data_IF_341912446276
#
_entry.id   IF_341912446276
#
_cell.length_a   1.000
_cell.length_b   1.000
_cell.length_c   1.000
_cell.angle_alpha   90.00
_cell.angle_beta   90.00
_cell.angle_gamma   90.00
#
_symmetry.space_group_name_H-M   'P 1'
#
loop_
_entity.id
_entity.type
_entity.pdbx_description
1 polymer ?
#
# COMPACT_ATOMS: atom_id res chain seq x y z
N UNK A 1 -17.16 -9.88 4.02
CA UNK A 1 -15.87 -9.17 3.36
C UNK A 1 -16.43 -7.70 3.06
N UNK A 2 -15.68 -6.52 4.20
CA UNK A 2 -15.67 -5.48 4.50
C UNK A 2 -15.66 -4.62 3.48
N UNK A 3 -15.46 -4.41 1.64
CA UNK A 3 -15.47 -4.21 0.73
C UNK A 3 -16.90 -3.35 1.02
N UNK A 4 -16.95 -2.32 0.24
CA UNK A 4 -18.22 -1.27 0.17
C UNK A 4 -19.28 -1.95 -1.12
N UNK A 5 -18.18 -2.34 -2.17
CA UNK A 5 -19.02 -2.96 -3.44
C UNK A 5 -19.04 -1.83 -4.09
N UNK A 6 -17.95 -0.75 -4.06
CA UNK A 6 -18.13 0.76 -5.02
C UNK A 6 -17.09 1.36 -4.68
N UNK A 7 -17.20 1.57 -6.50
CA UNK A 7 -15.80 2.42 -6.79
C UNK A 7 -14.48 1.75 -6.96
N UNK A 8 -13.37 2.39 -6.35
CA UNK A 8 -12.40 1.31 -6.77
C UNK A 8 -11.71 1.21 -5.27
N UNK A 9 -11.59 -0.18 -5.02
CA UNK A 9 -11.13 -0.18 -3.54
C UNK A 9 -9.93 -1.34 -3.60
N UNK A 10 -8.81 -1.08 -2.33
CA UNK A 10 -8.30 -2.26 -2.31
C UNK A 10 -8.17 -2.78 -1.09
N UNK A 11 -8.49 -3.98 -0.73
CA UNK A 11 -8.74 -5.21 0.09
C UNK A 11 -7.47 -5.67 0.75
N UNK A 12 -7.21 -5.54 1.84
CA UNK A 12 -5.71 -6.09 2.94
C UNK A 12 -5.88 -6.60 3.56
N UNK A 13 -5.88 -8.31 3.37
CA UNK A 13 -6.28 -9.25 4.47
C UNK A 13 -4.58 -9.26 5.14
N UNK A 14 -4.77 -9.34 6.49
CA UNK A 14 -3.76 -9.73 7.36
C UNK A 14 -3.40 -10.60 7.94
N UNK A 15 -2.56 -11.93 7.40
CA UNK A 15 -2.73 -13.21 7.59
C UNK A 15 -1.80 -13.37 8.64
N UNK A 16 -0.18 -12.90 8.83
CA UNK A 16 0.30 -13.36 9.90
C UNK A 16 1.42 -12.91 9.76
N UNK A 17 2.39 -12.91 11.27
CA UNK A 17 3.67 -12.29 11.72
C UNK A 17 5.11 -13.36 11.13
N UNK A 18 5.56 -12.52 10.30
CA UNK A 18 6.71 -13.27 10.19
C UNK A 18 8.22 -11.94 10.98
N UNK A 19 9.08 -13.48 11.56
CA UNK A 19 10.24 -12.92 11.97
C UNK A 19 11.42 -13.75 11.51
N UNK A 20 12.39 -12.82 10.86
CA UNK A 20 13.47 -13.63 10.99
C UNK A 20 14.53 -14.21 11.37
N UNK A 21 15.82 -14.62 11.32
CA UNK A 21 16.82 -14.89 12.29
C UNK A 21 17.33 -13.61 12.50
N UNK A 22 17.55 -12.94 12.06
CA UNK A 22 17.93 -11.44 12.75
C UNK A 22 17.33 -10.99 14.12
N UNK A 23 15.95 -11.36 14.10
CA UNK A 23 15.19 -10.74 14.85
C UNK A 23 14.31 -9.89 14.59
N UNK A 24 14.42 -9.39 12.96
CA UNK A 24 13.25 -8.57 12.13
C UNK A 24 12.00 -8.92 12.53
N UNK A 25 11.01 -8.17 12.81
CA UNK A 25 9.55 -8.86 12.18
C UNK A 25 8.74 -8.09 11.37
N UNK A 26 7.60 -8.27 10.57
CA UNK A 26 7.12 -7.52 9.45
C UNK A 26 5.31 -8.56 9.84
N UNK A 27 4.25 -7.67 9.50
CA UNK A 27 3.23 -8.29 9.20
C UNK A 27 3.06 -8.64 7.48
N UNK A 28 2.68 -9.65 7.46
CA UNK A 28 2.77 -10.26 6.03
C UNK A 28 1.11 -10.44 5.58
N UNK A 29 0.54 -10.07 4.45
CA UNK A 29 -0.60 -10.19 4.50
C UNK A 29 -0.82 -10.29 2.75
N UNK A 30 -2.29 -10.53 2.10
CA UNK A 30 -2.90 -10.07 0.67
C UNK A 30 -3.37 -9.34 0.53
N UNK A 31 -3.15 -8.66 -0.59
CA UNK A 31 -4.43 -7.62 -1.52
C UNK A 31 -4.79 -7.89 -2.77
N UNK A 32 -5.77 -7.73 -3.08
CA UNK A 32 -6.91 -7.72 -3.88
C UNK A 32 -7.24 -6.09 -4.39
N UNK A 33 -7.60 -5.87 -5.65
CA UNK A 33 -8.17 -5.05 -5.92
C UNK A 33 -9.36 -5.22 -6.42
N UNK A 34 -10.28 -4.03 -6.34
CA UNK A 34 -11.83 -4.75 -6.55
C UNK A 34 -12.38 -3.00 -7.37
N UNK A 35 -13.14 -3.34 -8.69
CA UNK A 35 -13.73 -2.17 -9.14
C UNK A 35 -15.28 -2.52 -9.07
N UNK A 36 -15.85 -1.71 -7.88
CA UNK A 36 -17.52 -1.81 -7.63
C UNK A 36 -17.98 -3.14 -7.12
N UNK A 37 -16.72 -3.84 -6.64
CA UNK A 37 -17.41 -5.06 -6.02
C UNK A 37 -16.87 -6.63 -6.31
N UNK A 38 -16.21 -6.02 -8.02
CA UNK A 38 -15.81 -7.33 -8.45
C UNK A 38 -14.40 -7.05 -8.85
N UNK A 39 -13.53 -8.27 -8.37
CA UNK A 39 -12.33 -8.07 -8.74
C UNK A 39 -11.75 -8.02 -9.61
N UNK A 40 -10.28 -7.26 -9.91
CA UNK A 40 -10.19 -6.57 -11.15
C UNK A 40 -9.17 -7.65 -11.55
N UNK A 41 -9.43 -7.35 -12.86
CA UNK A 41 -8.36 -8.97 -14.12
C UNK A 41 -7.08 -8.46 -13.85
N UNK A 42 -6.11 -9.10 -13.74
CA UNK A 42 -4.63 -9.10 -14.29
C UNK A 42 -4.01 -9.63 -13.05
N UNK A 43 -2.78 -10.19 -13.18
CA UNK A 43 -1.67 -11.13 -12.65
C UNK A 43 -1.11 -9.87 -11.55
N UNK A 44 -1.43 -8.77 -11.83
CA UNK A 44 -0.44 -7.55 -10.33
C UNK A 44 -2.03 -7.23 -9.41
N UNK A 45 -3.35 -7.50 -9.96
CA UNK A 45 -4.12 -6.88 -8.95
C UNK A 45 -4.38 -7.97 -7.67
N UNK A 46 -3.97 -8.54 -7.73
CA UNK A 46 -3.37 -9.58 -6.38
C UNK A 46 -1.65 -9.70 -6.18
N UNK A 47 -1.53 -9.99 -4.54
CA UNK A 47 -0.44 -10.00 -4.15
C UNK A 47 -0.29 -10.13 -2.94
N UNK A 48 1.15 -9.88 -1.88
CA UNK A 48 0.93 -9.85 -0.95
C UNK A 48 1.65 -8.54 -0.21
N UNK A 49 1.15 -7.93 0.91
CA UNK A 49 1.47 -7.24 1.27
C UNK A 49 2.74 -7.45 2.46
N UNK A 50 3.66 -6.35 2.80
CA UNK A 50 4.62 -6.29 3.77
C UNK A 50 3.99 -5.16 4.73
N UNK A 51 4.19 -5.00 5.83
CA UNK A 51 3.57 -4.01 7.10
C UNK A 51 5.09 -4.04 8.19
N UNK A 52 4.89 -2.68 9.22
CA UNK A 52 5.15 -2.96 10.49
C UNK A 52 4.38 -3.88 11.32
N UNK A 53 5.29 -4.69 12.35
CA UNK A 53 4.38 -5.27 13.60
C UNK A 53 3.28 -4.73 14.19
N UNK A 54 2.28 -5.68 14.08
CA UNK A 54 0.91 -5.02 15.39
C UNK A 54 1.38 -4.98 16.59
N UNK A 55 0.41 -4.62 17.73
CA UNK A 55 -0.93 -4.20 16.63
C UNK A 55 -1.02 -3.02 16.19
N UNK A 56 -1.82 -2.64 15.08
CA UNK A 56 -2.27 -1.69 15.01
C UNK A 56 -2.50 -0.34 15.74
N UNK A 57 -1.85 0.96 15.25
CA UNK A 57 -2.48 1.96 15.84
C UNK A 57 -1.96 3.27 15.17
N UNK A 58 -3.30 4.16 15.35
CA UNK A 58 -3.44 5.47 14.76
C UNK A 58 -3.21 6.52 15.71
N UNK A 59 -3.11 6.53 16.92
CA UNK A 59 -2.95 7.55 18.47
C UNK A 59 -1.71 8.10 18.41
N UNK A 60 -0.31 7.82 18.10
CA UNK A 60 0.88 8.38 17.65
C UNK A 60 1.83 8.42 16.51
N UNK A 61 2.39 9.34 16.00
CA UNK A 61 3.06 9.23 15.00
C UNK A 61 4.75 8.08 15.62
N UNK A 62 5.68 7.66 14.42
CA UNK A 62 6.62 7.52 15.21
C UNK A 62 5.76 5.81 15.60
N UNK A 63 4.84 5.19 16.54
CA UNK A 63 5.18 4.25 17.53
C UNK A 63 5.54 3.15 16.90
N UNK A 64 6.24 3.14 15.69
CA UNK A 64 6.71 1.80 14.83
C UNK A 64 5.61 0.39 14.62
N UNK A 65 4.19 1.03 14.86
CA UNK A 65 3.47 -0.02 14.59
C UNK A 65 2.75 0.36 13.04
N UNK A 66 2.13 -0.53 12.91
CA UNK A 66 0.92 -0.42 11.15
C UNK A 66 -0.02 0.10 11.44
N UNK A 67 -0.96 0.57 10.35
CA UNK A 67 -1.87 1.38 10.77
C UNK A 67 -2.94 0.70 11.32
N UNK A 68 -4.12 0.85 11.96
CA UNK A 68 -5.30 0.41 12.51
C UNK A 68 -5.74 -0.34 11.29
N UNK A 69 -6.73 -1.86 11.59
CA UNK A 69 -7.43 -2.56 10.58
C UNK A 69 -8.72 -1.17 10.60
N UNK A 70 -9.27 -1.03 9.12
CA UNK A 70 -10.13 -0.21 8.85
C UNK A 70 -10.40 0.51 6.95
N UNK A 71 -11.12 1.68 6.96
CA UNK A 71 -11.18 1.57 5.95
C UNK A 71 -10.68 3.54 5.58
N UNK A 72 -9.80 3.43 4.53
CA UNK A 72 -8.71 4.85 4.76
C UNK A 72 -9.30 4.52 3.27
N UNK A 73 -9.80 6.42 3.02
CA UNK A 73 -9.80 6.91 1.79
C UNK A 73 -8.39 7.30 1.01
N UNK A 74 -8.23 7.43 0.02
CA UNK A 74 -7.09 7.02 -0.68
C UNK A 74 -6.25 8.59 -1.28
N UNK A 75 -5.38 9.48 -1.35
CA UNK A 75 -5.26 10.26 -1.60
C UNK A 75 -3.77 10.39 -2.75
N UNK A 76 -4.04 11.10 -3.45
CA UNK A 76 -2.32 11.39 -4.19
C UNK A 76 -1.45 12.18 -3.48
N UNK A 77 -0.30 11.52 -3.23
CA UNK A 77 0.90 11.74 -2.75
C UNK A 77 1.57 12.56 -3.70
N UNK A 78 1.97 13.69 -2.46
CA UNK A 78 3.03 14.97 -2.18
C UNK A 78 3.83 15.27 -2.18
N UNK A 79 4.63 14.12 -1.90
CA UNK A 79 5.80 13.87 -1.16
C UNK A 79 7.49 14.52 -2.12
N UNK A 80 8.49 14.29 -1.11
CA UNK A 80 9.89 14.73 -2.02
C UNK A 80 10.22 13.25 -2.11
N UNK A 81 10.26 12.11 -1.59
CA UNK A 81 10.34 10.74 -1.64
C UNK A 81 9.16 10.10 -2.59
N UNK A 82 7.91 10.34 -2.89
CA UNK A 82 6.98 9.42 -3.17
C UNK A 82 6.20 10.59 -3.56
N UNK A 83 5.24 10.11 -4.72
CA UNK A 83 4.42 10.82 -5.25
C UNK A 83 3.40 10.22 -6.41
N UNK A 84 2.19 10.17 -6.32
CA UNK A 84 1.33 9.50 -7.14
C UNK A 84 1.23 9.61 -8.45
N UNK A 85 1.64 11.36 -9.08
CA UNK A 85 1.79 11.46 -10.13
C UNK A 85 3.04 12.30 -10.57
N UNK A 86 4.02 11.97 -11.76
CA UNK A 86 5.02 12.26 -11.66
C UNK A 86 6.16 11.85 -11.53
N UNK A 87 6.25 10.68 -10.55
CA UNK A 87 7.41 9.80 -10.57
C UNK A 87 8.36 9.18 -11.48
N UNK A 88 9.22 9.13 -10.86
CA UNK A 88 10.58 9.01 -11.80
C UNK A 88 10.14 7.55 -12.39
N UNK A 89 10.66 7.94 -13.67
CA UNK A 89 10.85 7.21 -14.53
C UNK A 89 12.12 5.55 -14.30
N UNK A 90 13.18 6.28 -13.72
CA UNK A 90 14.16 5.39 -13.56
C UNK A 90 13.86 4.68 -12.27
N UNK A 91 14.13 3.37 -13.04
CA UNK A 91 13.80 1.92 -11.65
C UNK A 91 14.89 2.00 -10.52
N UNK A 92 15.65 2.05 -11.04
CA UNK A 92 16.37 2.23 -9.42
C UNK A 92 16.28 2.82 -8.53
N UNK A 93 16.09 1.66 -7.41
CA UNK A 93 15.55 2.16 -5.61
C UNK A 93 15.94 3.63 -5.38
N UNK A 94 16.97 4.23 -5.82
CA UNK A 94 17.75 5.54 -5.16
C UNK A 94 17.38 6.49 -5.81
N UNK A 95 16.91 6.23 -7.08
CA UNK A 95 15.96 7.37 -7.61
C UNK A 95 14.77 7.67 -7.32
N UNK A 96 14.24 9.13 -7.03
CA UNK A 96 12.96 9.94 -6.72
C UNK A 96 12.73 10.51 -7.61
N UNK A 97 11.00 11.43 -7.49
CA UNK A 97 10.30 10.77 -6.43
C UNK A 97 10.09 9.27 -7.03
N UNK A 98 9.41 8.67 -5.85
CA UNK A 98 9.23 6.77 -6.63
C UNK A 98 7.46 6.96 -6.25
N UNK A 99 6.84 6.12 -6.68
CA UNK A 99 5.36 5.78 -6.88
C UNK A 99 4.63 5.52 -5.82
N UNK A 100 3.63 6.27 -5.26
CA UNK A 100 2.92 5.89 -3.80
C UNK A 100 1.91 6.47 -3.97
N UNK A 101 0.69 6.13 -3.04
CA UNK A 101 -0.67 6.49 -2.72
C UNK A 101 -0.51 6.85 -1.44
N UNK A 102 -1.49 7.62 -1.03
CA UNK A 102 -1.53 8.16 0.57
C UNK A 102 -3.29 7.57 1.34
N UNK A 103 -2.77 7.40 2.51
CA UNK A 103 -4.37 7.08 3.23
C UNK A 103 -4.59 7.76 3.90
N UNK A 104 -5.50 8.57 3.60
CA UNK A 104 -6.64 9.51 4.41
C UNK A 104 -6.75 8.91 5.76
N UNK A 105 -6.96 10.25 6.79
CA UNK A 105 -7.75 9.63 8.47
C UNK A 105 -7.19 8.47 9.06
N UNK A 106 -5.72 8.82 8.94
CA UNK A 106 -5.12 7.85 9.48
C UNK A 106 -4.59 8.41 11.25
N UNK A 107 -5.69 9.07 11.75
CA UNK A 107 -5.83 10.07 12.92
C UNK A 107 -4.56 10.87 12.90
N UNK A 108 -3.53 10.71 13.87
CA UNK A 108 -2.38 11.49 14.05
C UNK A 108 -0.94 11.06 13.38
N UNK A 109 -1.61 10.66 12.53
CA UNK A 109 -0.03 9.94 11.74
C UNK A 109 -0.80 10.23 10.10
N UNK A 110 0.50 11.13 9.62
CA UNK A 110 0.39 11.35 8.24
C UNK A 110 1.35 10.71 7.08
N UNK A 111 1.30 10.46 5.77
CA UNK A 111 2.62 10.19 5.31
C UNK A 111 2.38 8.57 5.31
N UNK A 112 1.31 8.03 5.56
CA UNK A 112 1.19 6.54 5.77
C UNK A 112 0.80 6.14 4.30
N UNK A 113 1.63 5.42 3.35
CA UNK A 113 1.53 5.39 1.99
C UNK A 113 1.06 3.83 1.72
N UNK A 114 0.73 3.54 0.77
CA UNK A 114 0.96 2.50 -0.19
C UNK A 114 2.58 2.62 -1.24
N UNK A 115 3.30 1.96 -1.15
CA UNK A 115 4.35 2.13 -1.79
C UNK A 115 5.37 0.96 -1.97
N UNK A 116 6.40 0.92 -2.72
CA UNK A 116 7.53 -0.09 -2.98
C UNK A 116 8.26 -0.24 -1.54
N UNK A 117 8.37 -1.82 -1.46
CA UNK A 117 9.50 -2.07 -0.78
C UNK A 117 10.42 -2.57 -0.91
N UNK A 118 11.39 -2.70 -0.17
CA UNK A 118 12.58 -3.00 -0.80
C UNK A 118 13.57 -3.94 0.66
N UNK A 119 13.85 -5.07 0.40
CA UNK A 119 14.64 -5.95 1.65
C UNK A 119 13.59 -6.40 2.60
N UNK A 120 13.93 -6.85 3.79
CA UNK A 120 12.83 -6.98 4.47
C UNK A 120 11.72 -6.18 4.86
N UNK A 121 11.68 -4.64 5.08
CA UNK A 121 10.71 -3.81 4.86
C UNK A 121 11.26 -2.47 4.75
N UNK A 122 10.09 -1.71 3.61
CA UNK A 122 10.75 -0.19 3.74
C UNK A 122 10.98 0.82 4.70
N UNK A 123 9.78 0.57 5.33
CA UNK A 123 9.24 1.73 6.20
C UNK A 123 8.52 1.51 7.16
N UNK A 124 8.25 2.57 8.12
CA UNK A 124 7.64 2.06 9.27
C UNK A 124 5.71 2.79 9.09
N UNK A 125 4.64 1.59 9.39
CA UNK A 125 3.50 2.06 9.16
C UNK A 125 2.83 2.27 8.03
N UNK A 126 3.97 2.23 6.64
CA UNK A 126 3.47 1.94 4.68
C UNK A 126 3.21 0.55 5.12
N UNK A 127 2.62 0.44 4.01
CA UNK A 127 1.89 -0.65 3.05
C UNK A 127 2.74 -0.70 1.95
N UNK A 128 3.61 -2.05 1.94
CA UNK A 128 3.96 -2.52 0.95
C UNK A 128 3.54 -3.70 0.09
N UNK A 129 3.15 -2.97 -1.45
CA UNK A 129 2.85 -4.47 -1.84
C UNK A 129 3.49 -5.18 -2.27
N UNK A 130 4.21 -6.68 -2.45
CA UNK A 130 4.81 -7.36 -2.34
C UNK A 130 4.82 -8.36 -3.68
N UNK A 131 5.71 -9.25 -4.26
CA UNK A 131 5.27 -10.40 -4.77
C UNK A 131 4.45 -11.83 -4.01
N UNK A 132 5.42 -12.10 -3.72
CA UNK A 132 5.58 -13.86 -2.77
C UNK A 132 5.94 -13.59 -1.45
N UNK A 133 5.78 -13.64 -0.38
CA UNK A 133 6.77 -13.62 0.91
C UNK A 133 6.36 -15.01 1.50
N UNK A 134 6.97 -15.88 1.30
CA UNK A 134 6.31 -16.96 2.19
C UNK A 134 6.94 -17.45 3.29
N UNK A 135 8.18 -17.34 3.64
CA UNK A 135 8.63 -16.85 4.91
C UNK A 135 9.61 -15.63 5.16
N UNK A 136 9.88 -15.76 6.45
CA UNK A 136 10.66 -14.23 7.03
C UNK A 136 12.15 -14.05 6.19
N UNK A 137 12.69 -15.02 5.39
CA UNK A 137 13.75 -14.80 5.34
C UNK A 137 13.82 -14.44 3.83
N UNK A 138 12.94 -14.11 3.05
CA UNK A 138 12.22 -13.60 1.86
C UNK A 138 12.82 -12.18 1.37
N UNK A 139 13.51 -11.56 0.62
CA UNK A 139 13.61 -10.19 0.69
C UNK A 139 12.14 -9.87 -0.04
N UNK A 140 11.88 -8.53 0.08
CA UNK A 140 10.78 -7.38 -0.87
C UNK A 140 12.15 -7.44 -1.80
N UNK A 141 11.24 -7.63 -2.94
CA UNK A 141 12.45 -7.26 -4.25
C UNK A 141 11.58 -6.21 -5.18
N UNK A 142 12.25 -4.77 -5.26
CA UNK A 142 11.99 -3.28 -5.47
C UNK A 142 11.55 -3.30 -6.52
N UNK A 143 11.73 -4.21 -7.82
CA UNK A 143 11.41 -4.03 -9.23
C UNK A 143 10.28 -4.78 -9.52
N UNK A 144 10.14 -5.98 -8.19
CA UNK A 144 8.60 -6.08 -8.08
C UNK A 144 7.77 -5.41 -7.51
N UNK A 145 8.11 -5.32 -6.61
CA UNK A 145 7.40 -4.14 -5.76
C UNK A 145 6.69 -2.89 -6.51
N UNK A 146 8.10 -2.18 -7.15
CA UNK A 146 7.20 -0.86 -7.82
C UNK A 146 6.37 -0.91 -9.27
N UNK A 147 6.53 -2.38 -9.76
CA UNK A 147 5.81 -2.63 -10.65
C UNK A 147 4.57 -2.59 -10.11
N UNK A 148 4.01 -3.54 -8.63
CA UNK A 148 2.74 -3.61 -8.14
C UNK A 148 1.81 -2.16 -7.94
N UNK A 149 2.80 -1.33 -7.28
CA UNK A 149 2.27 -0.02 -6.61
C UNK A 149 2.05 0.83 -7.93
N UNK A 150 2.85 0.45 -9.58
CA UNK A 150 2.22 1.19 -10.81
C UNK A 150 1.30 0.95 -11.34
N UNK A 151 0.92 -0.53 -11.40
CA UNK A 151 -0.43 -1.18 -11.84
C UNK A 151 -1.16 -0.85 -11.09
N UNK A 152 -1.16 -1.05 -9.82
CA UNK A 152 -2.26 -0.51 -8.57
C UNK A 152 -2.79 1.13 -9.16
N UNK A 153 -1.56 2.29 -9.65
CA UNK A 153 -1.98 3.67 -9.66
C UNK A 153 -2.43 3.52 -11.28
N UNK A 154 -2.56 2.85 -12.16
CA UNK A 154 -2.51 3.12 -13.30
C UNK A 154 -3.94 2.26 -13.77
N UNK A 155 -4.48 1.12 -12.98
CA UNK A 155 -5.51 0.77 -12.91
C UNK A 155 -6.76 1.55 -12.03
N UNK A 156 -5.87 2.11 -11.02
CA UNK A 156 -6.87 3.08 -10.39
C UNK A 156 -7.32 4.60 -11.41
N UNK A 157 -6.37 5.17 -12.06
CA UNK A 157 -6.13 5.76 -13.32
C UNK A 157 -7.49 5.80 -14.30
N UNK A 158 -7.39 4.41 -14.61
CA UNK A 158 -8.06 3.85 -15.74
C UNK A 158 -9.40 3.32 -15.47
N UNK A 159 -9.80 3.32 -14.41
CA UNK A 159 -11.51 2.78 -14.09
C UNK A 159 -12.01 4.48 -13.35
N UNK A 160 -11.39 5.33 -12.76
CA UNK A 160 -11.87 6.57 -12.49
C UNK A 160 -11.92 7.26 -13.46
N UNK A 161 -10.84 7.34 -14.54
CA UNK A 161 -11.38 8.49 -15.70
C UNK A 161 -11.11 9.60 -15.09
N UNK A 162 -11.74 10.86 -15.36
CA UNK A 162 -12.20 12.05 -15.40
C UNK A 162 -11.62 12.32 -13.92
N UNK A 163 -12.67 11.32 -13.26
CA UNK A 163 -12.50 11.58 -11.46
C UNK A 163 -11.08 11.62 -10.76
N UNK A 164 -10.23 10.68 -11.69
CA UNK A 164 -8.62 10.71 -10.95
C UNK A 164 -8.57 11.82 -11.06
N UNK A 165 -7.64 12.35 -9.80
CA UNK A 165 -7.06 13.74 -9.85
C UNK A 165 -5.65 13.98 -10.56
N UNK A 166 -5.85 15.50 -11.54
CA UNK A 166 -4.48 15.68 -12.33
C UNK A 166 -3.17 16.62 -11.21
N UNK A 167 -3.26 16.29 -10.37
CA UNK A 167 -2.24 16.87 -9.19
C UNK A 167 -1.93 15.86 -8.08
N UNK A 168 -0.77 16.49 -7.48
CA UNK A 168 -0.70 15.25 -5.99
C UNK A 168 -1.54 16.28 -4.73
N UNK A 169 -1.79 15.70 -3.71
CA UNK A 169 -2.21 16.10 -3.31
C UNK A 169 -3.65 15.83 -2.57
N UNK A 170 -4.58 15.68 -3.45
CA UNK A 170 -5.74 15.67 -3.41
C UNK A 170 -6.33 14.36 -2.97
N UNK A 171 -7.48 14.36 -3.03
CA UNK A 171 -8.34 13.28 -2.56
C UNK A 171 -8.81 12.40 -3.57
N UNK A 172 -8.65 11.32 -3.90
CA UNK A 172 -9.10 10.60 -5.10
C UNK A 172 -10.30 10.24 -4.83
N UNK A 173 -11.19 11.09 -5.19
CA UNK A 173 -12.73 9.95 -5.59
C UNK A 173 -13.28 8.71 -5.36
N UNK A 174 -14.09 7.97 -4.35
CA UNK A 174 -14.43 6.87 -4.66
C UNK A 174 -13.30 6.03 -4.84
N UNK A 175 -12.47 6.07 -4.20
CA UNK A 175 -11.02 4.73 -3.76
C UNK A 175 -10.85 4.83 -2.70
N UNK A 176 -11.16 3.52 -1.72
CA UNK A 176 -10.39 3.25 -0.64
C UNK A 176 -9.36 1.87 -0.63
N UNK A 177 -8.61 1.58 0.95
CA UNK A 177 -8.16 0.79 1.10
C UNK A 177 -8.76 0.63 2.08
N UNK A 178 -9.30 -1.32 2.10
CA UNK A 178 -9.63 -1.93 3.33
C UNK A 178 -9.12 -2.56 4.00
N UNK A 179 -8.62 -2.75 5.10
CA UNK A 179 -7.60 -3.23 5.86
C UNK A 179 -8.18 -4.04 7.30
N UNK A 180 -8.30 -5.45 6.56
CA UNK A 180 -8.64 -6.26 7.83
C UNK A 180 -7.33 -7.11 8.37
N UNK A 181 -8.08 -7.71 9.78
CA UNK A 181 -6.84 -8.64 10.45
C UNK A 181 -5.64 -7.94 11.82
N UNK A 182 -5.61 -8.57 12.87
CA UNK A 182 -4.96 -8.11 13.46
C UNK A 182 -4.13 -9.21 14.03
N UNK A 183 -3.27 -10.02 12.92
CA UNK A 183 -2.20 -11.16 13.80
C UNK A 183 -1.29 -10.90 14.59
#
# INVERSE_FOLDING_TARGET
>A
MPISGQGWEILIERQSVQRNAAGRVRTVGRYTIFHNGTAASGALMTGTVAESPGPGSNAQAGNKKRVEAGTYPLLTQAGTKYVTIGYSQNANHTALPRPGVELGNTGHRSEILIHPGIGFLASIGCINLCTRLPDAEEPISFPGSRNRVIAMIDDMKAFLGSDFPTSNGKKIARAHAVIEGEP
#
